data_IF_563940097426
#
_entry.id   IF_563940097426
#
_cell.length_a   1.000
_cell.length_b   1.000
_cell.length_c   1.000
_cell.angle_alpha   90.00
_cell.angle_beta   90.00
_cell.angle_gamma   90.00
#
_symmetry.space_group_name_H-M   'P 1'
#
loop_
_entity.id
_entity.type
_entity.pdbx_description
1 polymer ?
#
# COMPACT_ATOMS: atom_id res chain seq x y z
N UNK A 1 -16.60 -18.70 11.81
CA UNK A 1 -15.54 -18.43 11.75
C UNK A 1 -15.13 -17.80 10.13
N UNK A 2 -15.56 -16.70 10.45
CA UNK A 2 -15.59 -15.89 8.36
C UNK A 2 -14.08 -15.52 8.13
N UNK A 3 -13.89 -16.59 6.92
CA UNK A 3 -12.64 -16.14 5.96
C UNK A 3 -13.04 -14.92 5.43
N UNK A 4 -12.62 -14.02 5.45
CA UNK A 4 -12.49 -13.05 4.69
C UNK A 4 -11.36 -12.56 3.71
N UNK A 5 -11.44 -13.85 2.87
CA UNK A 5 -10.73 -13.88 1.64
C UNK A 5 -10.46 -12.51 1.13
N UNK A 6 -9.07 -11.94 1.11
CA UNK A 6 -8.20 -10.96 0.18
C UNK A 6 -8.60 -11.37 -1.11
N UNK A 7 -9.86 -10.48 -1.21
CA UNK A 7 -10.67 -10.79 -2.67
C UNK A 7 -9.20 -10.30 -3.73
N UNK A 8 -8.60 -10.91 -4.73
CA UNK A 8 -7.83 -10.68 -5.78
C UNK A 8 -8.29 -9.90 -6.92
N UNK A 9 -9.42 -9.28 -6.82
CA UNK A 9 -10.25 -8.99 -7.79
C UNK A 9 -10.62 -7.55 -7.68
N UNK A 10 -10.15 -7.01 -6.76
CA UNK A 10 -10.40 -5.49 -6.43
C UNK A 10 -8.78 -4.84 -6.94
N UNK A 11 -7.82 -5.35 -7.30
CA UNK A 11 -6.58 -5.06 -7.72
C UNK A 11 -6.85 -4.75 -8.90
N UNK A 12 -7.66 -5.86 -9.92
CA UNK A 12 -7.62 -5.45 -11.18
C UNK A 12 -8.63 -4.51 -11.37
N UNK A 13 -9.33 -4.43 -10.43
CA UNK A 13 -10.77 -2.80 -10.93
C UNK A 13 -10.18 -1.57 -11.11
N UNK A 14 -9.39 -1.36 -10.01
CA UNK A 14 -8.50 -0.23 -9.88
C UNK A 14 -7.55 0.88 -11.15
N UNK A 15 -7.31 -0.44 -11.90
CA UNK A 15 -6.37 -0.44 -12.94
C UNK A 15 -7.21 0.58 -14.12
N UNK A 16 -8.32 0.49 -13.83
CA UNK A 16 -9.76 1.05 -14.97
C UNK A 16 -10.25 2.27 -14.61
N UNK A 17 -9.87 2.77 -13.63
CA UNK A 17 -10.67 3.83 -13.19
C UNK A 17 -10.27 5.00 -14.01
N UNK A 18 -11.34 5.77 -14.26
CA UNK A 18 -11.57 7.24 -15.20
C UNK A 18 -10.50 7.90 -14.49
N UNK A 19 -9.77 8.97 -15.12
CA UNK A 19 -9.15 9.67 -14.66
C UNK A 19 -10.46 11.01 -14.43
N UNK A 20 -10.66 11.30 -12.63
CA UNK A 20 -11.30 12.64 -12.67
C UNK A 20 -10.47 13.94 -12.31
N UNK A 21 -10.63 15.34 -13.31
CA UNK A 21 -10.34 16.31 -12.69
C UNK A 21 -10.46 16.58 -11.39
N UNK A 22 -9.75 16.89 -10.08
CA UNK A 22 -9.46 17.48 -9.05
C UNK A 22 -9.09 18.70 -8.90
N UNK A 23 -9.66 19.63 -8.28
CA UNK A 23 -9.19 20.98 -7.72
C UNK A 23 -8.51 20.84 -6.79
N UNK A 24 -7.38 21.53 -6.54
CA UNK A 24 -6.68 21.38 -5.55
C UNK A 24 -5.25 22.72 -5.58
N UNK A 25 -5.14 23.10 -4.28
CA UNK A 25 -4.41 24.46 -4.34
C UNK A 25 -2.79 24.43 -4.09
N UNK A 26 -2.27 24.53 -4.79
CA UNK A 26 -0.29 23.84 -5.01
C UNK A 26 -0.23 25.82 -4.61
N UNK A 27 0.94 25.58 -3.82
CA UNK A 27 2.38 26.92 -4.14
C UNK A 27 2.64 27.40 -5.35
N UNK A 28 2.20 28.38 -5.80
CA UNK A 28 2.71 29.06 -7.16
C UNK A 28 3.76 29.34 -8.01
N UNK A 29 4.81 29.35 -7.05
CA UNK A 29 6.24 29.34 -7.39
C UNK A 29 6.37 27.85 -7.64
N UNK A 30 6.12 27.37 -6.72
CA UNK A 30 6.81 25.60 -6.75
C UNK A 30 5.75 25.49 -8.14
N UNK A 31 4.71 25.72 -8.14
CA UNK A 31 3.82 24.94 -9.53
C UNK A 31 4.98 26.23 -11.08
N UNK A 32 5.03 27.33 -11.27
CA UNK A 32 6.37 27.90 -11.97
C UNK A 32 7.12 26.99 -12.24
N UNK A 33 7.71 26.72 -11.07
CA UNK A 33 9.57 25.89 -11.34
C UNK A 33 8.80 24.60 -12.22
N UNK A 34 7.73 23.93 -11.40
CA UNK A 34 7.70 22.54 -11.91
C UNK A 34 7.64 23.06 -13.79
N UNK A 35 6.72 23.99 -14.13
CA UNK A 35 6.16 24.17 -15.74
C UNK A 35 8.14 24.61 -16.41
N UNK A 36 8.27 25.11 -15.76
CA UNK A 36 10.02 25.72 -16.05
C UNK A 36 10.80 24.69 -16.29
N UNK A 37 10.75 23.68 -15.84
CA UNK A 37 10.98 22.53 -15.78
C UNK A 37 11.10 21.50 -16.73
N UNK A 38 9.74 21.69 -17.29
CA UNK A 38 8.76 21.00 -18.25
C UNK A 38 8.07 19.73 -17.49
N UNK A 39 8.09 19.80 -16.18
CA UNK A 39 7.68 18.48 -15.37
C UNK A 39 5.99 18.30 -15.38
N UNK A 40 6.20 16.75 -15.49
CA UNK A 40 4.71 16.58 -16.25
C UNK A 40 3.93 16.42 -14.92
N UNK A 41 3.08 17.39 -14.56
CA UNK A 41 2.60 17.69 -12.79
C UNK A 41 1.42 16.59 -12.83
N UNK A 42 0.95 16.10 -13.95
CA UNK A 42 -0.41 15.01 -13.59
C UNK A 42 0.39 13.77 -13.49
N UNK A 43 1.28 13.16 -14.05
CA UNK A 43 2.48 12.26 -13.79
C UNK A 43 2.80 11.83 -12.06
N UNK A 44 3.31 13.51 -11.94
CA UNK A 44 4.13 13.15 -10.61
C UNK A 44 2.86 13.08 -9.84
N UNK A 45 2.17 14.19 -9.73
CA UNK A 45 1.33 14.31 -8.85
C UNK A 45 0.43 12.83 -8.45
N UNK A 46 0.07 11.97 -9.48
CA UNK A 46 -0.60 10.59 -9.45
C UNK A 46 0.44 9.50 -9.07
N UNK A 47 1.75 9.37 -9.33
CA UNK A 47 2.66 8.91 -8.99
C UNK A 47 3.01 8.89 -6.88
N UNK A 48 3.24 10.17 -6.41
CA UNK A 48 3.29 10.74 -5.28
C UNK A 48 1.97 10.33 -4.45
N UNK A 49 0.89 10.67 -4.99
CA UNK A 49 -0.90 10.20 -4.25
C UNK A 49 -1.04 8.43 -4.54
N UNK A 50 -0.38 7.54 -5.21
CA UNK A 50 -0.26 6.46 -5.08
C UNK A 50 0.73 5.64 -4.34
N UNK A 51 1.79 5.98 -3.99
CA UNK A 51 2.92 5.95 -2.97
C UNK A 51 2.24 6.10 -1.50
N UNK A 52 1.59 7.82 -1.67
CA UNK A 52 0.97 7.87 0.31
C UNK A 52 -0.09 7.19 0.10
N UNK A 53 -0.93 6.80 -0.35
CA UNK A 53 -2.12 5.76 -0.34
C UNK A 53 -1.34 4.39 0.26
N UNK A 54 -0.49 3.90 -0.63
CA UNK A 54 0.08 2.59 -0.30
C UNK A 54 0.96 2.69 1.31
N UNK A 55 1.60 3.38 1.21
CA UNK A 55 1.81 3.90 2.71
C UNK A 55 0.95 3.66 3.82
N UNK A 56 -0.02 4.89 3.46
CA UNK A 56 -1.39 4.57 4.44
C UNK A 56 -1.71 3.18 4.98
N UNK A 57 -2.45 2.71 3.57
CA UNK A 57 -2.94 1.67 3.83
C UNK A 57 -1.76 0.63 4.39
N UNK A 58 -0.63 0.34 4.16
CA UNK A 58 0.47 -0.37 4.59
C UNK A 58 0.01 -0.35 6.47
N UNK A 59 0.30 1.21 6.67
CA UNK A 59 0.38 1.31 8.43
C UNK A 59 -0.96 0.69 8.97
N UNK A 60 -2.62 1.09 8.47
CA UNK A 60 -3.30 0.57 8.60
C UNK A 60 -3.81 -0.61 8.95
N UNK A 61 -3.18 -1.55 7.42
CA UNK A 61 -3.03 -2.68 7.70
C UNK A 61 -2.06 -3.70 8.83
N UNK A 62 -1.25 -2.55 9.08
CA UNK A 62 -0.40 -3.29 10.23
C UNK A 62 -0.62 -3.05 11.89
N UNK A 63 -1.97 -1.88 11.82
CA UNK A 63 -2.12 -1.92 13.27
C UNK A 63 -3.32 -2.98 13.19
N UNK A 64 -4.40 -2.86 12.50
CA UNK A 64 -5.01 -3.62 12.62
C UNK A 64 -4.77 -5.45 12.75
N UNK A 65 -3.47 -5.83 12.21
CA UNK A 65 -3.13 -7.11 12.05
C UNK A 65 -1.47 -7.22 13.40
N UNK A 66 -1.90 -6.25 14.65
CA UNK A 66 -1.10 -6.46 15.10
C UNK A 66 -0.92 -7.72 16.37
N UNK A 67 -2.80 -7.91 16.65
CA UNK A 67 -2.79 -8.66 17.42
C UNK A 67 -2.41 -10.30 16.87
N UNK A 68 -2.95 -10.40 15.83
CA UNK A 68 -3.51 -11.98 15.06
C UNK A 68 -1.00 -11.79 14.69
N UNK A 69 -0.84 -11.27 14.17
CA UNK A 69 1.30 -11.16 14.26
C UNK A 69 1.59 -11.55 15.37
N UNK A 70 1.33 -10.86 16.76
CA UNK A 70 1.80 -11.70 18.08
C UNK A 70 1.35 -13.07 18.20
N UNK A 71 -0.50 -12.93 17.83
CA UNK A 71 -0.18 -14.82 18.63
C UNK A 71 0.38 -15.45 17.38
N UNK A 72 0.57 -14.91 16.30
CA UNK A 72 1.28 -15.82 15.07
C UNK A 72 2.56 -16.38 15.68
N UNK A 73 3.55 -15.06 16.33
CA UNK A 73 4.37 -14.89 16.73
C UNK A 73 4.80 -16.35 17.87
N UNK A 74 4.16 -15.79 18.44
CA UNK A 74 3.73 -16.66 20.22
C UNK A 74 3.83 -18.17 19.58
N UNK A 75 2.92 -18.67 18.45
CA UNK A 75 2.11 -19.75 18.33
C UNK A 75 3.80 -20.58 17.41
N UNK A 76 4.48 -19.75 16.89
CA UNK A 76 5.45 -20.02 16.60
C UNK A 76 6.67 -20.25 17.00
N UNK A 77 7.20 -18.96 18.42
CA UNK A 77 8.17 -19.68 19.49
C UNK A 77 7.32 -20.89 20.21
N UNK A 78 6.35 -21.34 20.03
CA UNK A 78 5.66 -22.20 20.92
C UNK A 78 6.22 -23.56 20.48
N UNK A 79 5.77 -24.04 19.14
CA UNK A 79 5.60 -24.69 18.61
C UNK A 79 6.47 -25.12 17.64
N UNK A 80 7.70 -23.93 17.25
CA UNK A 80 8.30 -24.09 15.78
C UNK A 80 7.84 -23.52 14.65
N UNK A 81 8.60 -23.73 13.23
CA UNK A 81 7.99 -23.14 12.22
C UNK A 81 8.16 -24.47 11.47
N UNK A 82 6.72 -24.55 10.61
CA UNK A 82 6.43 -25.70 9.56
C UNK A 82 7.88 -26.26 9.12
N UNK A 83 8.86 -25.03 8.69
CA UNK A 83 9.80 -26.24 7.73
C UNK A 83 11.18 -26.69 8.79
N UNK A 84 10.82 -26.81 9.96
CA UNK A 84 12.00 -27.45 11.19
C UNK A 84 12.58 -29.20 10.78
N UNK A 85 11.03 -29.75 10.57
CA UNK A 85 11.00 -30.94 10.12
C UNK A 85 11.63 -30.83 8.64
N UNK A 86 12.25 -30.49 7.63
CA UNK A 86 12.25 -30.50 6.53
C UNK A 86 13.43 -30.19 6.07
N UNK A 87 14.41 -29.27 6.68
CA UNK A 87 15.17 -28.60 6.15
C UNK A 87 16.54 -29.62 6.32
N UNK A 88 16.69 -30.32 5.29
CA UNK A 88 18.34 -31.11 5.46
C UNK A 88 18.73 -29.81 4.27
N UNK A 89 20.36 -29.96 4.40
CA UNK A 89 20.90 -29.12 3.81
C UNK A 89 21.90 -30.32 2.91
#
# INVERSE_FOLDING_TARGET
>A
MTHEGFDRSDATARARASKRAANLSINSELLQQARALDINLSATLEQALQQAVRTRQAELWRRQNLHAIAAYNDAVEAQGVFSDGVRAF
#
